data_IF_042740680572
#
_entry.id   IF_042740680572
#
_cell.length_a   1.000
_cell.length_b   1.000
_cell.length_c   1.000
_cell.angle_alpha   90.00
_cell.angle_beta   90.00
_cell.angle_gamma   90.00
#
_symmetry.space_group_name_H-M   'P 1'
#
loop_
_entity.id
_entity.type
_entity.pdbx_description
1 polymer ?
#
# COMPACT_ATOMS: atom_id res chain seq x y z
N UNK A 1 -21.53 23.71 -80.67
CA UNK A 1 -20.36 24.49 -81.33
C UNK A 1 -19.11 23.90 -80.54
N UNK A 2 -18.02 23.11 -80.90
CA UNK A 2 -16.87 22.77 -80.75
C UNK A 2 -16.72 21.54 -79.01
N UNK A 3 -16.12 20.67 -79.08
CA UNK A 3 -15.28 20.22 -78.31
C UNK A 3 -14.11 20.68 -78.34
N UNK A 4 -12.58 20.26 -78.22
CA UNK A 4 -12.48 19.15 -77.11
C UNK A 4 -10.71 19.53 -75.83
N UNK A 5 -10.40 19.06 -75.04
CA UNK A 5 -9.32 18.86 -74.30
C UNK A 5 -8.66 19.71 -74.39
N UNK A 6 -8.00 19.89 -73.31
CA UNK A 6 -6.41 19.54 -72.90
C UNK A 6 -6.13 19.16 -71.98
N UNK A 7 -4.93 18.13 -71.53
CA UNK A 7 -4.18 17.90 -70.23
C UNK A 7 -3.11 18.60 -69.79
N UNK A 8 -3.12 18.79 -68.31
CA UNK A 8 -2.04 19.40 -67.55
C UNK A 8 -1.64 18.36 -66.17
N UNK A 9 -0.88 17.66 -66.30
CA UNK A 9 -0.87 16.79 -65.01
C UNK A 9 0.21 17.21 -64.23
N UNK A 10 0.32 17.07 -62.53
CA UNK A 10 1.35 16.75 -61.74
C UNK A 10 0.98 18.13 -60.71
N UNK A 11 1.17 17.89 -59.50
CA UNK A 11 2.20 17.55 -58.84
C UNK A 11 1.19 16.85 -57.40
N UNK A 12 1.68 15.71 -56.55
CA UNK A 12 1.53 14.89 -55.06
C UNK A 12 1.57 16.29 -54.15
N UNK A 13 0.48 16.12 -53.61
CA UNK A 13 0.75 16.81 -52.14
C UNK A 13 -0.60 15.55 -51.58
N UNK A 14 0.58 14.49 -50.29
CA UNK A 14 0.42 13.42 -49.44
C UNK A 14 -0.34 14.69 -48.51
N UNK A 15 -1.44 14.56 -48.24
CA UNK A 15 -1.94 15.33 -46.64
C UNK A 15 -3.03 14.72 -45.90
N UNK A 16 -1.86 14.24 -45.10
CA UNK A 16 -2.74 14.36 -43.49
C UNK A 16 -3.72 12.60 -43.03
N UNK A 17 -2.60 11.99 -42.93
CA UNK A 17 -3.66 10.90 -41.83
C UNK A 17 -3.62 11.33 -40.52
N UNK A 18 -4.97 11.26 -40.04
CA UNK A 18 -4.61 11.77 -38.81
C UNK A 18 -4.61 11.04 -37.73
N UNK A 19 -3.45 11.19 -37.37
CA UNK A 19 -2.74 10.47 -36.62
C UNK A 19 -3.39 10.98 -34.75
N UNK A 20 -4.61 10.28 -34.48
CA UNK A 20 -5.80 10.83 -33.00
C UNK A 20 -4.45 10.17 -31.98
N UNK A 21 -3.96 11.04 -31.50
CA UNK A 21 -2.65 10.88 -30.05
C UNK A 21 -4.12 11.10 -29.34
N UNK A 22 -3.98 9.53 -28.69
CA UNK A 22 -5.13 9.44 -27.38
C UNK A 22 -3.93 10.07 -25.83
N UNK A 23 -4.34 11.28 -25.76
CA UNK A 23 -3.42 11.50 -24.47
C UNK A 23 -4.33 10.85 -23.71
N UNK A 24 -3.98 9.46 -23.19
CA UNK A 24 -3.70 9.55 -22.04
C UNK A 24 -3.36 10.10 -21.03
N UNK A 25 -3.97 10.66 -20.02
CA UNK A 25 -3.87 11.76 -19.34
C UNK A 25 -3.67 10.37 -18.22
N UNK A 26 -2.91 10.07 -17.66
CA UNK A 26 -2.57 9.76 -16.16
C UNK A 26 -3.21 10.76 -15.18
N UNK A 27 -3.77 10.82 -15.17
CA UNK A 27 -4.63 11.86 -13.82
C UNK A 27 -3.75 11.31 -12.65
N UNK A 28 -3.10 12.02 -11.86
CA UNK A 28 -2.13 11.36 -10.82
C UNK A 28 -3.07 11.28 -9.74
N UNK A 29 -3.01 9.44 -9.28
CA UNK A 29 -4.02 9.75 -8.13
C UNK A 29 -3.66 10.53 -6.48
N UNK A 30 -4.65 11.58 -6.46
CA UNK A 30 -4.76 12.10 -5.67
C UNK A 30 -4.84 11.68 -3.98
N UNK A 31 -3.43 11.37 -4.05
CA UNK A 31 -3.46 10.97 -2.46
C UNK A 31 -2.83 12.28 -1.52
N UNK A 32 -3.35 12.25 -0.31
CA UNK A 32 -3.32 13.74 0.66
C UNK A 32 -2.05 13.84 0.57
N UNK A 33 -1.22 15.26 1.03
CA UNK A 33 0.00 15.49 0.80
C UNK A 33 0.25 15.62 3.01
N UNK A 34 1.24 14.64 2.62
CA UNK A 34 1.32 15.08 4.51
C UNK A 34 1.82 16.32 4.50
N UNK A 35 1.50 17.31 5.61
CA UNK A 35 2.12 18.25 5.90
C UNK A 35 3.08 17.71 6.99
N UNK A 36 3.59 19.23 7.25
CA UNK A 36 4.27 18.92 8.50
C UNK A 36 3.79 18.92 9.70
N UNK A 37 2.87 19.63 10.09
CA UNK A 37 1.83 19.47 11.51
C UNK A 37 1.21 17.78 11.42
N UNK A 38 1.01 17.14 10.16
CA UNK A 38 0.06 15.79 10.28
C UNK A 38 1.66 14.70 10.22
N UNK A 39 2.88 15.33 9.51
CA UNK A 39 3.82 14.62 10.46
C UNK A 39 4.05 14.46 12.17
N UNK A 40 4.32 15.71 12.47
CA UNK A 40 4.05 15.80 13.74
C UNK A 40 3.57 15.25 14.58
N UNK A 41 1.96 14.71 14.22
CA UNK A 41 1.11 14.24 14.83
C UNK A 41 1.36 12.91 14.52
N UNK A 42 1.51 12.52 13.56
CA UNK A 42 1.82 11.03 13.20
C UNK A 42 2.50 10.41 13.74
N UNK A 43 3.68 11.06 14.20
CA UNK A 43 5.00 10.48 15.21
C UNK A 43 4.59 10.60 16.84
N UNK A 44 4.02 11.22 16.92
CA UNK A 44 3.17 11.33 18.48
C UNK A 44 2.46 10.53 18.37
N UNK A 45 2.00 9.65 17.37
CA UNK A 45 0.77 8.60 17.63
C UNK A 45 1.56 7.26 17.62
N UNK A 46 2.37 7.20 16.93
CA UNK A 46 3.17 5.76 16.85
C UNK A 46 3.58 5.01 18.26
N UNK A 47 4.10 6.51 19.22
CA UNK A 47 4.33 5.91 20.27
C UNK A 47 3.22 5.35 21.05
N UNK A 48 2.01 5.68 20.81
CA UNK A 48 0.80 5.40 21.78
C UNK A 48 0.21 4.06 21.00
N UNK A 49 1.07 3.57 19.99
CA UNK A 49 -0.09 2.57 18.86
C UNK A 49 -0.01 1.40 19.84
N UNK A 50 -0.33 1.21 21.18
CA UNK A 50 -0.15 -0.26 21.94
C UNK A 50 -1.45 -0.89 21.53
N UNK A 51 -2.43 -1.01 21.14
CA UNK A 51 -3.63 -1.69 20.54
C UNK A 51 -3.74 -1.52 18.93
N UNK A 52 -4.33 -2.54 18.30
CA UNK A 52 -4.94 -2.51 17.14
C UNK A 52 -6.32 -1.38 16.79
N UNK A 53 -6.72 -0.75 17.76
CA UNK A 53 -7.35 0.33 17.52
C UNK A 53 -6.74 1.52 17.49
N UNK A 54 -5.95 2.00 17.80
CA UNK A 54 -4.84 2.79 17.98
C UNK A 54 -4.07 2.42 16.62
N UNK A 55 -3.68 1.38 16.46
CA UNK A 55 -3.07 1.02 14.94
C UNK A 55 -4.24 1.88 14.29
N UNK A 56 -5.15 1.21 13.88
CA UNK A 56 -6.41 1.58 12.78
C UNK A 56 -6.48 3.42 13.36
N UNK A 57 -6.80 3.91 14.36
CA UNK A 57 -6.56 5.31 14.27
C UNK A 57 -5.46 5.97 13.97
N UNK A 58 -4.60 5.57 14.12
CA UNK A 58 -3.42 6.48 13.45
C UNK A 58 -3.58 6.15 11.77
N UNK A 59 -3.26 5.12 11.22
CA UNK A 59 -3.56 4.92 9.77
C UNK A 59 -4.88 5.67 9.40
N UNK A 60 -5.89 6.06 9.73
CA UNK A 60 -7.30 6.42 9.14
C UNK A 60 -6.97 7.98 9.28
N UNK A 61 -6.72 8.56 9.85
CA UNK A 61 -5.98 9.78 10.37
C UNK A 61 -5.00 10.04 9.73
N UNK A 62 -3.46 9.38 9.41
CA UNK A 62 -2.28 9.91 9.41
C UNK A 62 -1.69 8.94 8.17
N UNK A 63 -2.41 7.52 7.66
CA UNK A 63 -1.87 7.01 7.08
C UNK A 63 -1.19 7.72 5.45
N UNK A 64 -1.67 8.62 4.84
CA UNK A 64 -0.81 9.82 4.20
C UNK A 64 0.36 10.12 4.21
N UNK A 65 0.94 9.79 5.83
CA UNK A 65 2.12 10.43 6.26
C UNK A 65 3.23 9.24 6.57
N UNK A 66 2.62 8.28 5.77
CA UNK A 66 3.70 6.61 6.24
C UNK A 66 4.32 6.44 5.17
N UNK A 67 5.45 7.52 5.55
CA UNK A 67 7.25 7.54 4.94
C UNK A 67 7.80 7.87 6.21
N UNK A 68 9.36 7.44 5.68
CA UNK A 68 10.42 7.92 6.42
C UNK A 68 10.45 7.15 7.79
N UNK A 69 11.07 7.94 9.01
CA UNK A 69 10.44 7.39 10.62
C UNK A 69 9.23 7.45 10.57
N UNK A 70 8.18 7.70 10.59
CA UNK A 70 6.61 7.67 10.47
C UNK A 70 6.70 6.43 10.29
N UNK A 71 7.17 5.42 9.41
CA UNK A 71 7.01 4.30 8.69
C UNK A 71 7.78 3.40 9.32
N UNK A 72 9.02 3.54 9.13
CA UNK A 72 9.42 2.52 10.39
C UNK A 72 9.44 2.62 12.02
N UNK A 73 8.60 3.64 12.27
CA UNK A 73 8.03 3.80 13.79
C UNK A 73 6.67 3.00 13.72
N UNK A 74 5.60 2.96 12.55
CA UNK A 74 4.34 2.02 12.51
C UNK A 74 4.85 0.22 12.38
N UNK A 75 5.67 0.28 11.14
CA UNK A 75 6.64 -1.53 11.38
C UNK A 75 6.62 -1.36 12.51
N UNK A 76 7.44 -1.14 13.88
CA UNK A 76 7.54 -1.61 14.74
C UNK A 76 6.74 -1.40 15.84
N UNK A 77 5.51 -0.85 15.50
CA UNK A 77 4.21 -0.50 16.19
C UNK A 77 3.93 -1.93 15.70
N UNK A 78 3.47 -2.06 14.94
CA UNK A 78 2.88 -3.58 14.72
C UNK A 78 3.49 -4.75 14.93
N UNK A 79 4.86 -4.50 14.60
CA UNK A 79 5.78 -5.83 15.10
C UNK A 79 5.65 -5.71 16.31
N UNK A 80 5.88 -5.17 17.39
CA UNK A 80 5.85 -5.22 18.89
C UNK A 80 4.16 -6.31 19.27
N UNK A 81 2.98 -5.31 18.41
CA UNK A 81 1.55 -6.01 18.59
C UNK A 81 1.19 -7.66 18.59
N UNK A 82 2.19 -7.66 17.04
CA UNK A 82 2.07 -9.20 16.10
C UNK A 82 2.97 -10.13 17.10
N UNK A 83 4.30 -9.75 18.06
CA UNK A 83 5.42 -10.47 18.74
C UNK A 83 4.74 -10.85 20.24
N UNK A 84 4.50 -9.36 20.73
CA UNK A 84 4.02 -9.68 22.31
C UNK A 84 2.90 -9.90 22.41
N UNK A 85 2.21 -9.23 21.67
CA UNK A 85 0.26 -9.73 22.13
C UNK A 85 -0.22 -10.20 21.04
N UNK A 86 0.21 -11.14 20.49
CA UNK A 86 0.08 -12.40 19.52
C UNK A 86 -1.78 -12.45 19.68
N UNK A 87 -2.29 -13.15 21.28
CA UNK A 87 -3.37 -13.41 21.75
C UNK A 87 -4.46 -12.23 21.37
N UNK A 88 -4.10 -10.83 20.78
CA UNK A 88 -4.76 -9.74 20.20
C UNK A 88 -5.28 -10.13 18.69
N UNK A 89 -4.94 -10.85 18.01
CA UNK A 89 -4.63 -10.79 16.47
C UNK A 89 -6.41 -11.38 16.40
N UNK A 90 -7.39 -11.58 16.81
CA UNK A 90 -9.05 -11.90 16.97
C UNK A 90 -9.27 -10.71 17.00
N UNK A 91 -8.86 -9.19 17.73
CA UNK A 91 -9.30 -7.97 17.38
C UNK A 91 -8.81 -7.44 16.04
N UNK A 92 -7.69 -7.49 15.43
CA UNK A 92 -7.57 -7.16 14.52
C UNK A 92 -8.25 -8.11 13.05
N UNK A 93 -8.82 -9.23 13.21
CA UNK A 93 -9.38 -9.58 12.18
C UNK A 93 -11.39 -8.46 12.12
N UNK A 94 -11.78 -8.51 13.42
CA UNK A 94 -12.43 -7.87 13.86
C UNK A 94 -12.51 -6.59 13.00
N UNK A 95 -11.46 -5.97 13.34
CA UNK A 95 -11.44 -4.84 12.68
C UNK A 95 -10.75 -5.00 11.34
N UNK A 96 -10.44 -5.79 10.32
CA UNK A 96 -10.31 -5.76 8.82
C UNK A 96 -11.33 -6.22 8.51
N UNK A 97 -12.29 -7.22 8.98
CA UNK A 97 -13.62 -7.20 8.43
C UNK A 97 -14.39 -5.39 8.47
N UNK A 98 -14.24 -4.95 9.06
CA UNK A 98 -15.10 -2.99 9.45
C UNK A 98 -14.63 -2.71 8.19
N UNK A 99 -13.00 -2.54 8.28
CA UNK A 99 -12.17 -1.36 7.56
C UNK A 99 -10.65 -2.39 6.88
N UNK A 100 -11.26 -2.88 5.30
CA UNK A 100 -10.54 -4.11 4.77
C UNK A 100 -8.76 -3.03 4.11
N UNK A 101 -8.93 -1.62 4.12
CA UNK A 101 -7.45 -1.70 4.15
C UNK A 101 -6.84 -1.13 4.88
N UNK A 102 -7.02 -1.70 6.49
CA UNK A 102 -6.28 -2.17 7.51
C UNK A 102 -5.47 -3.10 7.73
N UNK A 103 -5.91 -4.00 6.91
CA UNK A 103 -4.90 -5.29 6.45
C UNK A 103 -3.86 -5.05 5.18
N UNK A 104 -4.18 -4.61 4.53
CA UNK A 104 -3.09 -3.68 3.72
C UNK A 104 -1.90 -3.07 4.34
N UNK A 105 -1.97 -2.09 5.16
CA UNK A 105 -1.83 -1.24 6.11
C UNK A 105 -0.55 -2.17 7.24
N UNK A 106 -1.64 -2.98 7.69
CA UNK A 106 -0.55 -4.43 8.57
C UNK A 106 0.16 -4.62 7.65
N UNK A 107 0.01 -5.00 6.38
CA UNK A 107 1.01 -6.28 5.90
C UNK A 107 2.25 -5.62 5.41
N UNK A 108 1.94 -4.29 4.99
CA UNK A 108 3.00 -3.41 4.10
C UNK A 108 4.46 -3.41 5.53
N UNK A 109 4.33 -2.85 6.79
CA UNK A 109 4.48 -3.13 8.00
C UNK A 109 5.34 -4.38 8.46
N UNK A 110 5.06 -5.58 8.16
CA UNK A 110 5.65 -6.55 7.95
C UNK A 110 6.90 -6.67 7.45
N UNK A 111 7.71 -5.84 6.97
CA UNK A 111 8.81 -5.35 6.27
C UNK A 111 9.99 -5.40 6.69
N UNK A 112 11.09 -5.38 6.21
CA UNK A 112 12.80 -5.91 5.98
C UNK A 112 13.44 -4.74 7.24
N UNK A 113 12.75 -3.51 7.46
CA UNK A 113 13.01 -2.54 8.42
C UNK A 113 12.93 -2.89 9.69
N UNK A 114 12.41 -4.25 10.10
CA UNK A 114 12.13 -5.00 11.48
C UNK A 114 13.18 -5.81 11.33
N UNK A 115 13.52 -6.49 12.88
CA UNK A 115 14.71 -7.41 13.49
C UNK A 115 14.47 -8.41 12.84
N UNK A 116 15.15 -9.40 12.44
CA UNK A 116 15.03 -10.79 12.07
C UNK A 116 14.40 -11.50 12.96
N UNK A 117 14.77 -11.14 14.40
CA UNK A 117 13.97 -12.24 15.18
C UNK A 117 12.49 -12.11 15.77
N UNK A 118 12.22 -10.72 15.19
CA UNK A 118 10.83 -10.35 15.47
C UNK A 118 10.11 -11.23 14.04
N UNK A 119 10.55 -10.89 12.57
CA UNK A 119 10.57 -11.57 11.07
C UNK A 119 10.15 -12.86 11.51
N UNK A 120 10.76 -13.88 12.23
CA UNK A 120 10.98 -15.08 12.24
C UNK A 120 9.96 -15.79 13.30
N UNK A 121 9.76 -14.71 14.43
CA UNK A 121 8.75 -14.50 15.32
C UNK A 121 7.36 -14.49 14.74
N UNK A 122 7.14 -13.68 14.10
CA UNK A 122 5.70 -13.37 13.08
C UNK A 122 5.67 -14.84 12.79
N UNK A 123 6.47 -15.32 11.96
CA UNK A 123 6.31 -16.78 11.03
C UNK A 123 5.82 -17.41 11.67
N UNK A 124 6.72 -18.00 12.93
CA UNK A 124 6.45 -18.80 13.94
C UNK A 124 5.11 -19.04 14.18
N UNK A 125 4.80 -17.84 14.63
CA UNK A 125 3.17 -17.87 15.59
C UNK A 125 2.01 -17.67 14.64
N UNK A 126 1.92 -17.56 13.33
CA UNK A 126 1.44 -17.52 12.10
C UNK A 126 1.37 -18.92 11.70
N UNK A 127 2.28 -19.64 11.84
CA UNK A 127 2.24 -21.20 11.81
C UNK A 127 1.63 -21.96 12.46
N UNK A 128 2.13 -21.94 13.68
CA UNK A 128 1.94 -22.72 14.92
C UNK A 128 1.02 -22.29 15.93
N UNK A 129 0.61 -20.95 15.59
CA UNK A 129 -0.61 -20.51 16.92
C UNK A 129 -1.71 -19.66 16.23
N UNK A 130 -1.94 -19.65 15.12
CA UNK A 130 -2.96 -19.22 14.70
C UNK A 130 -4.22 -19.23 14.98
N UNK A 131 -4.91 -18.34 15.49
CA UNK A 131 -6.37 -18.54 15.91
C UNK A 131 -7.49 -18.94 14.75
N UNK A 132 -8.58 -19.82 15.58
CA UNK A 132 -9.61 -20.33 14.24
C UNK A 132 -10.12 -19.07 13.67
N UNK A 133 -10.50 -19.42 12.37
CA UNK A 133 -10.77 -18.42 11.16
C UNK A 133 -9.75 -17.59 11.11
N UNK A 134 -8.97 -17.52 11.52
CA UNK A 134 -8.02 -16.62 10.83
C UNK A 134 -6.81 -16.41 9.37
N UNK A 135 -7.37 -17.75 8.83
CA UNK A 135 -6.57 -18.95 8.38
C UNK A 135 -5.64 -17.90 7.13
N UNK A 136 -6.41 -17.40 6.74
CA UNK A 136 -6.22 -15.87 5.32
C UNK A 136 -5.29 -14.86 6.53
N UNK A 137 -5.42 -14.80 7.01
CA UNK A 137 -4.58 -13.49 7.67
C UNK A 137 -3.12 -13.93 8.37
N UNK A 138 -2.97 -15.11 8.75
CA UNK A 138 -2.14 -15.78 9.39
C UNK A 138 -0.81 -16.64 7.86
N UNK A 139 -1.79 -16.66 6.86
CA UNK A 139 -0.48 -17.13 5.80
C UNK A 139 -0.24 -16.04 5.34
N UNK A 140 -0.91 -14.97 4.92
CA UNK A 140 -0.59 -13.36 4.66
C UNK A 140 0.72 -12.83 5.70
N UNK A 141 0.90 -12.98 6.83
CA UNK A 141 1.23 -12.49 7.91
C UNK A 141 2.86 -13.58 7.74
N UNK A 142 2.27 -14.69 7.46
CA UNK A 142 3.59 -15.84 7.64
C UNK A 142 4.51 -15.20 6.27
N UNK A 143 3.78 -14.99 4.86
CA UNK A 143 3.92 -14.63 3.86
C UNK A 143 5.04 -13.38 3.74
N UNK A 144 4.83 -12.46 4.40
CA UNK A 144 5.11 -11.15 4.24
C UNK A 144 6.00 -11.34 5.24
N UNK A 145 6.37 -11.95 6.44
CA UNK A 145 7.30 -11.87 7.25
C UNK A 145 8.50 -12.83 6.46
N UNK A 146 8.18 -13.98 5.92
CA UNK A 146 9.24 -14.81 5.27
C UNK A 146 9.93 -14.12 4.01
N UNK A 147 9.25 -13.26 3.22
CA UNK A 147 9.72 -12.14 2.12
C UNK A 147 11.01 -11.06 2.92
N UNK A 148 10.22 -10.50 3.93
CA UNK A 148 11.07 -9.48 4.33
C UNK A 148 12.31 -10.00 5.40
N UNK A 149 12.36 -11.28 5.50
CA UNK A 149 13.92 -11.74 6.14
C UNK A 149 14.83 -12.27 5.10
N UNK A 150 14.49 -12.46 3.83
CA UNK A 150 15.39 -12.96 3.12
C UNK A 150 15.61 -11.67 1.96
N UNK A 151 15.43 -10.64 2.43
CA UNK A 151 16.05 -9.10 2.13
C UNK A 151 17.47 -8.51 2.88
#
# INVERSE_FOLDING_TARGET
>A
MQGPSHIRTNITAVACAAVSIALFSMIPAYGKTCTPKDAEKADEMVDQMNSWAKVYDAYAKYGHCDDGEIAEGNSEAVARLLVDHWKTLPQLGTLIQRHAQLKDFVLRHVDATLDTRDLDRIKTLSTSSCPAGLDSLCQDLSMAATKSAAQ
#
